data_IF_709965643034
#
_entry.id   IF_709965643034
#
_cell.length_a   1.000
_cell.length_b   1.000
_cell.length_c   1.000
_cell.angle_alpha   90.00
_cell.angle_beta   90.00
_cell.angle_gamma   90.00
#
_symmetry.space_group_name_H-M   'P 1'
#
loop_
_entity.id
_entity.type
_entity.pdbx_description
1 polymer ?
#
# COMPACT_ATOMS: atom_id res chain seq x y z
N UNK A 1 21.36 -12.70 7.58
CA UNK A 1 20.46 -12.77 6.55
C UNK A 1 18.95 -12.55 7.77
N UNK A 2 18.41 -11.36 7.33
CA UNK A 2 17.27 -11.06 7.51
C UNK A 2 15.93 -10.86 6.67
N UNK A 3 14.97 -11.79 6.97
CA UNK A 3 13.33 -11.68 6.21
C UNK A 3 12.33 -10.98 6.48
N UNK A 4 11.49 -10.65 5.66
CA UNK A 4 10.12 -9.93 5.97
C UNK A 4 8.97 -11.22 5.83
N UNK A 5 8.17 -10.96 7.15
CA UNK A 5 7.19 -12.04 7.53
C UNK A 5 5.90 -11.15 7.71
N UNK A 6 4.60 -11.63 6.71
CA UNK A 6 3.36 -10.84 6.73
C UNK A 6 2.35 -11.67 7.06
N UNK A 7 2.19 -11.76 8.31
CA UNK A 7 1.47 -12.21 8.86
C UNK A 7 -0.06 -11.73 8.63
N UNK A 8 -0.99 -12.33 8.45
CA UNK A 8 -2.23 -11.58 8.63
C UNK A 8 -2.46 -10.59 9.44
N UNK A 9 -2.85 -9.39 9.04
CA UNK A 9 -2.95 -8.06 10.11
C UNK A 9 -1.67 -7.99 10.34
N UNK A 10 -0.84 -8.43 10.83
CA UNK A 10 0.80 -7.87 11.26
C UNK A 10 2.24 -8.44 10.71
N UNK A 11 3.08 -7.53 11.23
CA UNK A 11 4.80 -8.06 10.01
C UNK A 11 5.46 -7.94 11.21
N UNK A 12 6.57 -9.03 11.07
CA UNK A 12 7.35 -9.51 12.15
C UNK A 12 8.61 -9.81 11.02
N UNK A 13 10.42 -10.38 11.47
CA UNK A 13 11.38 -10.63 10.62
C UNK A 13 11.64 -11.60 11.38
N UNK A 14 12.09 -12.33 10.44
CA UNK A 14 12.79 -13.18 10.31
C UNK A 14 14.54 -13.16 10.89
N UNK A 15 15.26 -13.48 11.40
CA UNK A 15 16.50 -12.95 11.72
C UNK A 15 17.25 -14.06 11.90
N UNK A 16 18.54 -14.66 11.11
CA UNK A 16 19.18 -15.53 11.26
C UNK A 16 19.24 -16.67 9.88
N UNK A 17 18.20 -16.35 8.99
CA UNK A 17 17.69 -17.67 8.32
C UNK A 17 16.84 -18.37 8.24
N UNK A 18 16.59 -19.04 7.56
CA UNK A 18 15.42 -20.42 7.56
C UNK A 18 15.39 -20.85 8.89
N UNK A 19 16.17 -20.79 9.67
CA UNK A 19 15.85 -21.43 11.50
C UNK A 19 16.28 -20.04 11.98
N UNK A 20 16.23 -19.11 11.53
CA UNK A 20 16.20 -18.10 12.61
C UNK A 20 15.12 -18.06 13.07
N UNK A 21 14.88 -16.73 14.30
CA UNK A 21 14.39 -16.12 15.54
C UNK A 21 13.41 -15.32 14.55
N UNK A 22 12.11 -15.08 15.08
CA UNK A 22 11.00 -14.09 14.86
C UNK A 22 11.24 -13.34 15.69
N UNK A 23 10.78 -11.66 15.33
CA UNK A 23 11.31 -10.35 16.19
C UNK A 23 10.50 -9.54 15.51
N UNK A 24 9.20 -8.97 16.25
CA UNK A 24 8.42 -8.40 16.14
C UNK A 24 9.26 -6.48 16.43
N UNK A 25 9.15 -6.32 15.33
CA UNK A 25 9.89 -4.36 15.51
C UNK A 25 9.20 -2.81 15.80
N UNK A 26 7.78 -3.76 15.97
CA UNK A 26 6.90 -2.97 16.03
C UNK A 26 6.90 -3.07 17.77
N UNK A 27 7.14 -3.95 18.37
CA UNK A 27 7.20 -4.38 19.57
C UNK A 27 8.21 -4.26 20.40
N UNK A 28 9.37 -3.61 20.06
CA UNK A 28 10.60 -3.15 20.54
C UNK A 28 11.28 -4.39 20.68
N UNK A 29 11.59 -4.98 19.26
CA UNK A 29 12.20 -6.28 19.36
C UNK A 29 12.06 -7.14 19.47
N UNK A 30 10.23 -7.82 20.56
CA UNK A 30 10.42 -8.54 21.29
C UNK A 30 10.58 -10.33 20.39
N UNK A 31 11.02 -10.82 20.90
CA UNK A 31 11.69 -12.32 20.52
C UNK A 31 9.94 -13.16 20.10
N UNK A 32 9.29 -13.32 19.40
CA UNK A 32 8.10 -14.46 19.03
C UNK A 32 8.39 -16.07 19.10
N UNK A 33 7.78 -16.71 19.65
CA UNK A 33 7.72 -18.11 19.17
C UNK A 33 6.65 -18.00 18.09
N UNK A 34 6.52 -19.55 17.72
CA UNK A 34 5.17 -20.09 16.55
C UNK A 34 3.79 -19.81 17.62
N UNK A 35 3.76 -19.80 18.95
CA UNK A 35 2.66 -19.57 19.75
C UNK A 35 1.96 -18.33 19.96
N UNK A 36 3.63 -17.58 20.21
CA UNK A 36 2.96 -15.96 20.22
C UNK A 36 2.30 -15.64 18.62
N UNK A 37 3.04 -15.73 17.66
CA UNK A 37 2.58 -15.58 16.26
C UNK A 37 0.91 -15.96 16.17
N UNK A 38 0.77 -17.05 16.57
CA UNK A 38 -0.48 -17.84 16.63
C UNK A 38 -1.59 -16.92 17.06
N UNK A 39 -1.22 -16.61 18.47
CA UNK A 39 -1.95 -15.24 19.10
C UNK A 39 -2.00 -14.11 18.70
N UNK A 40 -1.06 -14.01 17.96
CA UNK A 40 -1.39 -12.52 17.13
C UNK A 40 -2.78 -12.71 16.06
N UNK A 41 -2.17 -13.88 15.10
CA UNK A 41 -3.25 -14.09 14.25
C UNK A 41 -4.49 -14.23 14.79
N UNK A 42 -4.77 -14.95 16.06
CA UNK A 42 -6.03 -15.34 16.12
C UNK A 42 -6.41 -13.80 16.59
N UNK A 43 -5.82 -12.99 17.73
CA UNK A 43 -6.70 -11.64 18.31
C UNK A 43 -6.64 -10.85 17.11
N UNK A 44 -5.92 -10.64 16.19
CA UNK A 44 -6.13 -9.42 14.80
C UNK A 44 -7.37 -9.89 14.17
N UNK A 45 -7.59 -11.30 14.21
CA UNK A 45 -8.71 -11.79 13.32
C UNK A 45 -9.75 -12.20 13.83
N UNK A 46 -9.91 -11.90 15.58
CA UNK A 46 -11.03 -11.99 16.00
C UNK A 46 -11.20 -13.37 16.20
N UNK A 47 -10.31 -14.34 16.20
CA UNK A 47 -10.70 -15.77 16.15
C UNK A 47 -11.70 -16.31 14.78
N UNK A 48 -11.53 -15.57 13.39
CA UNK A 48 -11.94 -15.97 12.57
C UNK A 48 -10.95 -16.86 11.54
N UNK A 49 -10.01 -16.48 11.53
CA UNK A 49 -8.83 -16.83 10.52
C UNK A 49 -8.49 -18.09 10.89
N UNK A 50 -8.34 -19.53 11.35
CA UNK A 50 -7.74 -20.03 11.74
C UNK A 50 -6.11 -20.18 11.03
N UNK A 51 -5.37 -20.73 11.73
CA UNK A 51 -3.70 -20.57 11.87
C UNK A 51 -3.27 -21.83 10.19
N UNK A 52 -2.24 -21.03 9.92
CA UNK A 52 -1.36 -21.73 8.50
C UNK A 52 0.13 -21.06 8.65
N UNK A 53 0.29 -22.09 8.65
CA UNK A 53 2.13 -22.38 8.57
C UNK A 53 2.99 -21.41 7.82
N UNK A 54 2.18 -20.98 6.30
CA UNK A 54 2.79 -20.31 5.09
C UNK A 54 2.32 -18.75 5.96
N UNK A 55 1.66 -18.67 6.63
CA UNK A 55 1.57 -17.17 7.46
C UNK A 55 3.10 -16.90 8.04
N UNK A 56 4.10 -17.41 8.17
CA UNK A 56 5.26 -17.64 8.69
C UNK A 56 6.43 -17.39 7.20
N UNK A 57 5.83 -17.78 6.11
CA UNK A 57 7.08 -17.88 5.17
C UNK A 57 7.17 -16.26 4.33
N UNK A 58 8.67 -15.91 4.26
CA UNK A 58 9.18 -14.60 3.86
C UNK A 58 8.70 -14.24 2.55
N UNK A 59 7.77 -13.26 2.79
CA UNK A 59 7.40 -12.12 1.70
C UNK A 59 8.54 -11.47 1.16
N UNK A 60 7.77 -11.45 -1.06
CA UNK A 60 8.74 -11.08 -1.52
C UNK A 60 9.15 -9.61 -1.25
N UNK A 61 10.32 -9.33 -1.71
CA UNK A 61 11.05 -7.41 -1.45
C UNK A 61 10.04 -7.01 -2.13
N UNK A 62 8.84 -7.10 -3.32
CA UNK A 62 8.11 -6.45 -3.84
C UNK A 62 6.41 -6.18 -2.54
N UNK A 63 6.40 -7.06 -2.09
CA UNK A 63 5.62 -6.78 -1.19
C UNK A 63 5.82 -6.74 0.21
N UNK A 64 7.07 -6.25 0.25
CA UNK A 64 7.87 -5.33 1.91
C UNK A 64 7.45 -4.11 1.35
N UNK A 65 8.76 -4.04 -0.04
CA UNK A 65 8.34 -2.41 -0.76
C UNK A 65 7.07 -2.01 -0.62
N UNK A 66 5.84 -2.68 -0.82
CA UNK A 66 4.37 -2.02 -0.90
C UNK A 66 3.79 -1.91 0.57
N UNK A 67 4.57 -2.55 1.40
CA UNK A 67 3.95 -2.29 2.63
C UNK A 67 4.71 -1.20 3.74
N UNK A 68 5.64 -0.93 3.02
CA UNK A 68 6.64 -0.01 3.57
C UNK A 68 6.25 1.94 3.13
N UNK A 69 5.89 1.77 1.36
CA UNK A 69 5.48 2.32 0.94
C UNK A 69 3.66 2.69 1.60
N UNK A 70 2.68 1.89 1.88
CA UNK A 70 1.54 1.96 2.03
C UNK A 70 1.66 2.30 3.46
N UNK A 71 2.76 2.08 4.33
CA UNK A 71 2.85 2.41 5.73
C UNK A 71 3.03 4.37 5.83
N UNK A 72 4.39 4.34 4.84
CA UNK A 72 4.46 6.09 4.49
C UNK A 72 3.83 6.40 4.05
N UNK A 73 2.99 6.26 3.13
CA UNK A 73 1.58 7.02 2.45
C UNK A 73 0.68 7.34 3.95
N UNK A 74 0.33 6.46 4.20
CA UNK A 74 -0.63 6.73 6.07
C UNK A 74 0.30 7.55 6.27
N UNK A 75 1.62 8.22 7.19
CA UNK A 75 1.85 8.49 7.69
C UNK A 75 2.06 9.89 7.08
N UNK A 76 2.23 10.30 6.24
CA UNK A 76 2.11 11.21 5.14
C UNK A 76 0.71 12.26 5.16
N UNK A 77 -0.14 11.02 5.34
CA UNK A 77 -1.19 11.99 4.76
C UNK A 77 -2.13 12.22 6.85
N UNK A 78 -1.85 11.56 7.24
CA UNK A 78 -1.99 12.00 9.04
C UNK A 78 -1.44 13.24 9.06
N UNK A 79 -0.19 13.49 8.59
CA UNK A 79 0.38 14.64 8.65
C UNK A 79 0.65 15.78 7.32
N UNK A 80 -0.42 15.63 7.16
CA UNK A 80 -0.78 16.61 5.97
C UNK A 80 0.52 17.03 5.20
N UNK A 81 1.81 16.12 4.92
CA UNK A 81 3.00 15.94 4.20
C UNK A 81 2.38 15.79 2.82
N UNK A 82 1.97 16.56 2.06
CA UNK A 82 1.44 16.83 0.59
C UNK A 82 2.38 16.14 -0.29
N UNK A 83 3.38 16.55 -0.27
CA UNK A 83 4.80 16.45 -0.93
C UNK A 83 5.29 14.73 -1.19
N UNK A 84 5.34 14.54 0.43
CA UNK A 84 5.74 12.80 0.85
C UNK A 84 4.64 12.30 0.35
N UNK A 85 3.58 12.57 0.45
CA UNK A 85 2.64 11.53 -0.05
C UNK A 85 2.39 11.57 -1.46
N UNK A 86 2.42 12.56 -1.67
CA UNK A 86 2.37 12.12 -3.32
C UNK A 86 3.52 11.42 -4.47
N UNK A 87 4.65 11.74 -3.65
CA UNK A 87 5.73 10.49 -3.66
C UNK A 87 5.40 9.37 -3.67
N UNK A 88 5.06 8.71 -2.27
CA UNK A 88 4.78 7.62 -1.51
C UNK A 88 3.69 7.33 -2.67
N UNK A 89 2.68 7.23 -2.81
CA UNK A 89 1.71 7.42 -3.83
C UNK A 89 1.87 7.05 -5.13
N UNK A 90 2.62 7.81 -5.33
CA UNK A 90 2.92 7.73 -7.59
C UNK A 90 4.22 6.29 -7.22
N UNK A 91 4.87 5.89 -5.98
CA UNK A 91 5.44 4.53 -5.85
C UNK A 91 4.73 3.72 -6.29
N UNK A 92 3.70 3.17 -4.62
CA UNK A 92 3.14 2.59 -4.69
C UNK A 92 1.90 2.11 -6.04
N UNK A 93 1.36 3.34 -6.66
CA UNK A 93 0.70 2.98 -8.01
C UNK A 93 1.21 2.61 -9.04
N UNK A 94 2.69 2.89 -9.12
CA UNK A 94 3.63 2.20 -10.10
C UNK A 94 3.88 0.60 -9.92
N UNK A 95 3.73 0.29 -8.98
CA UNK A 95 3.50 -1.06 -8.35
C UNK A 95 2.05 -1.85 -8.67
N UNK A 96 1.00 -1.34 -8.25
CA UNK A 96 -0.15 -2.00 -7.90
C UNK A 96 -0.75 -0.61 -9.30
N UNK A 97 -0.92 -1.11 -10.65
CA UNK A 97 -1.12 -0.41 -12.01
C UNK A 97 -2.86 -0.84 -11.89
N UNK A 98 -3.12 -2.04 -11.15
CA UNK A 98 -4.57 -2.55 -11.65
C UNK A 98 -5.37 -2.04 -9.92
N UNK A 99 -5.24 -1.58 -9.28
CA UNK A 99 -6.12 -0.98 -8.02
C UNK A 99 -6.35 0.69 -8.37
N UNK A 100 -7.61 0.36 -8.53
CA UNK A 100 -8.22 1.56 -9.48
C UNK A 100 -8.45 3.04 -8.19
N UNK A 101 -8.59 3.05 -7.21
CA UNK A 101 -8.43 3.76 -6.00
C UNK A 101 -6.85 4.29 -6.03
N UNK A 102 -6.12 3.42 -5.92
CA UNK A 102 -4.85 4.32 -5.84
C UNK A 102 -4.39 4.76 -6.83
N UNK A 103 -4.84 4.96 -7.95
CA UNK A 103 -4.83 5.55 -9.41
C UNK A 103 -5.67 6.74 -9.07
N UNK A 104 -6.83 6.80 -8.89
CA UNK A 104 -7.66 7.47 -8.99
C UNK A 104 -7.02 8.82 -7.56
N UNK A 105 -6.74 8.11 -6.86
CA UNK A 105 -5.85 8.87 -5.70
C UNK A 105 -4.56 10.28 -6.28
N UNK A 106 -4.19 8.99 -6.51
CA UNK A 106 -2.62 10.19 -7.65
C UNK A 106 -3.15 10.78 -8.33
N UNK A 107 -4.73 11.00 -9.27
CA UNK A 107 -5.05 11.53 -10.34
C UNK A 107 -5.38 12.76 -9.29
N UNK A 108 -6.31 12.74 -8.25
CA UNK A 108 -6.62 14.40 -7.35
C UNK A 108 -5.17 14.56 -7.14
N UNK A 109 -4.20 13.95 -6.27
CA UNK A 109 -3.08 14.92 -5.62
C UNK A 109 -2.52 15.59 -6.68
N UNK A 110 -2.24 15.11 -8.01
CA UNK A 110 -1.51 15.90 -8.41
C UNK A 110 -2.25 17.34 -9.53
N UNK A 111 -3.50 16.87 -9.26
CA UNK A 111 -4.46 18.55 -10.07
C UNK A 111 -4.42 19.23 -8.52
N UNK A 112 -4.41 18.53 -7.60
CA UNK A 112 -4.91 19.39 -5.82
C UNK A 112 -3.04 20.04 -5.80
N UNK A 113 -1.77 19.55 -6.55
CA UNK A 113 -0.80 20.09 -6.79
C UNK A 113 -0.21 21.20 -7.96
N UNK A 114 -1.09 21.25 -8.92
CA UNK A 114 -1.51 21.73 -9.89
C UNK A 114 -0.98 21.36 -10.91
N UNK A 115 -0.27 19.97 -10.81
CA UNK A 115 0.37 19.72 -11.96
C UNK A 115 -0.60 18.48 -13.16
N UNK A 116 -1.33 19.91 -13.83
CA UNK A 116 -2.73 19.31 -14.43
C UNK A 116 -1.97 18.62 -15.65
N UNK A 117 -0.53 18.97 -16.11
CA UNK A 117 -0.13 17.52 -17.05
C UNK A 117 -0.05 15.90 -17.07
N UNK A 118 0.30 15.80 -15.64
CA UNK A 118 0.47 14.57 -15.45
C UNK A 118 -0.97 13.96 -14.97
N UNK A 119 -1.52 15.02 -13.78
CA UNK A 119 -3.46 14.38 -13.57
C UNK A 119 -4.11 14.22 -14.77
N UNK A 120 -3.92 15.15 -16.14
CA UNK A 120 -4.38 14.44 -17.39
C UNK A 120 -3.86 12.86 -17.96
N UNK A 121 -2.41 12.37 -17.91
CA UNK A 121 -2.23 11.70 -18.43
C UNK A 121 -2.57 10.42 -17.44
N UNK A 122 -3.00 10.77 -15.89
CA UNK A 122 -3.53 9.56 -14.89
C UNK A 122 -4.72 9.51 -15.31
N UNK A 123 -5.12 10.14 -15.18
CA UNK A 123 -6.77 9.84 -15.90
C UNK A 123 -7.44 9.09 -17.05
N UNK A 124 -6.08 9.39 -18.40
CA UNK A 124 -6.23 8.75 -19.84
C UNK A 124 -5.97 7.18 -19.08
N UNK A 125 -4.98 6.76 -18.11
CA UNK A 125 -4.28 6.09 -17.88
C UNK A 125 -5.75 5.13 -17.65
N UNK A 126 -6.48 5.60 -16.66
CA UNK A 126 -7.09 4.68 -16.01
C UNK A 126 -8.15 4.55 -16.90
N UNK A 127 -8.73 5.61 -18.10
CA UNK A 127 -10.15 5.07 -18.82
C UNK A 127 -9.25 4.05 -19.60
N UNK A 128 -8.17 3.91 -19.73
CA UNK A 128 -7.60 3.01 -20.64
C UNK A 128 -7.69 1.24 -19.84
N UNK A 129 -7.81 1.83 -18.54
CA UNK A 129 -7.41 -0.02 -17.93
C UNK A 129 -9.04 -0.02 -17.39
N UNK A 130 -9.91 0.73 -16.56
CA UNK A 130 -10.82 0.99 -16.54
C UNK A 130 -12.28 1.63 -17.49
N UNK A 131 -12.90 0.69 -17.88
CA UNK A 131 -13.78 1.56 -18.85
C UNK A 131 -15.35 1.61 -18.29
N UNK A 132 -15.57 1.42 -17.20
CA UNK A 132 -16.74 1.68 -16.52
C UNK A 132 -17.28 1.54 -14.88
N UNK A 133 -17.70 2.04 -14.67
CA UNK A 133 -18.01 2.28 -12.92
C UNK A 133 -17.07 4.10 -12.70
N UNK A 134 -17.96 4.02 -11.08
CA UNK A 134 -17.42 5.07 -10.24
C UNK A 134 -16.01 6.16 -10.49
N UNK A 135 -14.76 4.95 -10.92
CA UNK A 135 -13.52 5.49 -10.75
C UNK A 135 -13.54 5.71 -12.29
N UNK A 136 -14.01 5.51 -13.12
CA UNK A 136 -13.67 6.02 -14.67
C UNK A 136 -14.73 6.96 -14.67
N UNK A 137 -15.69 6.95 -14.18
CA UNK A 137 -16.73 8.56 -13.79
C UNK A 137 -15.84 9.42 -13.59
N UNK A 138 -15.36 9.47 -12.47
CA UNK A 138 -14.58 10.29 -11.68
C UNK A 138 -13.23 10.55 -12.84
N UNK A 139 -12.58 10.15 -13.29
CA UNK A 139 -11.32 10.13 -14.06
C UNK A 139 -12.07 10.65 -15.37
N UNK A 140 -12.90 10.88 -15.86
CA UNK A 140 -14.01 11.31 -16.92
C UNK A 140 -13.78 12.82 -16.43
N UNK A 141 -14.61 13.12 -15.36
CA UNK A 141 -14.89 14.61 -14.66
C UNK A 141 -13.67 15.24 -14.56
N UNK A 142 -12.54 14.61 -14.25
CA UNK A 142 -10.97 15.17 -13.49
C UNK A 142 -10.59 15.42 -15.06
N UNK A 143 -10.85 14.58 -16.26
CA UNK A 143 -10.46 15.20 -17.65
C UNK A 143 -10.97 16.51 -18.12
N UNK A 144 -12.30 16.60 -17.66
CA UNK A 144 -13.44 17.98 -18.17
C UNK A 144 -13.27 18.80 -17.14
N UNK A 145 -12.62 18.86 -16.01
CA UNK A 145 -12.18 19.86 -14.99
C UNK A 145 -10.75 20.41 -15.66
N UNK A 146 -9.72 19.55 -15.59
CA UNK A 146 -8.38 20.06 -16.30
C UNK A 146 -8.90 21.20 -18.29
N UNK A 147 -9.62 20.53 -18.70
CA UNK A 147 -9.98 21.04 -19.98
C UNK A 147 -10.55 22.61 -20.14
N UNK A 148 -11.33 22.68 -18.87
CA UNK A 148 -12.00 24.32 -18.45
C UNK A 148 -10.91 25.36 -17.89
N UNK A 149 -9.93 24.65 -17.29
CA UNK A 149 -8.60 24.69 -16.57
C UNK A 149 -7.52 25.77 -17.63
N UNK A 150 -7.53 24.96 -19.03
CA UNK A 150 -6.72 25.29 -19.82
C UNK A 150 -7.26 26.08 -21.10
N UNK A 151 -8.28 26.27 -20.88
CA UNK A 151 -9.35 27.52 -22.16
C UNK A 151 -9.63 28.27 -20.94
#
# INVERSE_FOLDING_TARGET
DVRGVGMPGHFIIQVGGTEGLFVDPFHEGKLLSIDDCQEIVHTLSQGKLPWDEDFLLPISTNAFLERVLRNLMNSYLRHQDTLHFYRAIRFLSSHQPDTPELQLTLGHIEEALGDLHRAKRTYKAILARFQTGPIAEEATQGLQRIRRAIH
#
